data_IF_083647052896
#
_entry.id   IF_083647052896
#
_cell.length_a   1.000
_cell.length_b   1.000
_cell.length_c   1.000
_cell.angle_alpha   90.00
_cell.angle_beta   90.00
_cell.angle_gamma   90.00
#
_symmetry.space_group_name_H-M   'P 1'
#
loop_
_entity.id
_entity.type
_entity.pdbx_description
1 polymer ?
#
# COMPACT_ATOMS: atom_id res chain seq x y z
N UNK A 1 -40.83 6.66 -14.06
CA UNK A 1 -41.64 5.80 -13.89
C UNK A 1 -41.35 4.30 -13.76
N UNK A 2 -40.54 3.34 -13.43
CA UNK A 2 -39.59 2.38 -13.76
C UNK A 2 -40.70 1.56 -14.04
N UNK A 3 -40.71 0.75 -15.41
CA UNK A 3 -41.34 -0.29 -15.77
C UNK A 3 -41.48 -1.85 -14.97
N UNK A 4 -41.91 -1.92 -13.93
CA UNK A 4 -41.61 -3.70 -13.52
C UNK A 4 -42.33 -4.62 -13.94
N UNK A 5 -42.47 -4.59 -14.53
CA UNK A 5 -43.54 -5.50 -15.69
C UNK A 5 -42.64 -6.36 -16.72
N UNK A 6 -41.43 -5.88 -17.10
CA UNK A 6 -40.67 -6.60 -17.83
C UNK A 6 -39.39 -7.56 -17.56
N UNK A 7 -39.54 -8.80 -17.42
CA UNK A 7 -38.96 -10.07 -17.28
C UNK A 7 -37.16 -9.43 -17.15
N UNK A 8 -36.97 -8.99 -17.87
CA UNK A 8 -35.23 -8.31 -18.27
C UNK A 8 -34.75 -7.44 -17.55
N UNK A 9 -36.41 -6.25 -16.92
CA UNK A 9 -35.57 -5.25 -16.29
C UNK A 9 -35.05 -5.75 -14.63
N UNK A 10 -36.70 -7.01 -14.27
CA UNK A 10 -36.54 -7.62 -13.30
C UNK A 10 -35.27 -8.73 -13.23
N UNK A 11 -34.74 -9.35 -14.00
CA UNK A 11 -33.69 -9.99 -14.06
C UNK A 11 -32.48 -9.09 -13.38
N UNK A 12 -32.42 -8.21 -14.38
CA UNK A 12 -30.85 -7.42 -14.38
C UNK A 12 -30.86 -6.78 -13.03
N UNK A 13 -32.74 -6.20 -12.09
CA UNK A 13 -32.75 -5.58 -10.86
C UNK A 13 -32.46 -6.68 -9.69
N UNK A 14 -32.70 -7.79 -10.09
CA UNK A 14 -32.50 -8.83 -9.14
C UNK A 14 -31.35 -9.62 -8.67
N UNK A 15 -30.53 -9.67 -9.63
CA UNK A 15 -28.83 -9.91 -9.67
C UNK A 15 -27.94 -9.13 -9.00
N UNK A 16 -28.30 -7.70 -8.99
CA UNK A 16 -27.90 -6.73 -8.22
C UNK A 16 -27.96 -6.89 -6.97
N UNK A 17 -28.61 -6.98 -6.46
CA UNK A 17 -29.62 -7.38 -4.95
C UNK A 17 -29.05 -8.64 -4.30
N UNK A 18 -29.01 -9.74 -4.74
CA UNK A 18 -27.94 -10.80 -4.37
C UNK A 18 -26.63 -10.70 -4.06
N UNK A 19 -26.56 -10.11 -5.18
CA UNK A 19 -24.49 -10.31 -4.98
C UNK A 19 -23.99 -9.11 -3.75
N UNK A 20 -24.90 -8.34 -3.41
CA UNK A 20 -24.58 -7.00 -2.53
C UNK A 20 -24.62 -8.08 -0.94
N UNK A 21 -26.05 -8.90 -0.89
CA UNK A 21 -26.31 -9.45 0.27
C UNK A 21 -24.68 -10.63 0.62
N UNK A 22 -24.29 -11.28 -0.65
CA UNK A 22 -23.15 -12.45 -0.38
C UNK A 22 -21.98 -12.00 -0.09
N UNK A 23 -21.79 -10.78 -0.59
CA UNK A 23 -20.76 -9.53 -0.34
C UNK A 23 -20.53 -9.40 1.38
N UNK A 24 -22.01 -8.83 1.39
CA UNK A 24 -21.96 -8.28 2.82
C UNK A 24 -22.10 -9.16 3.98
N UNK A 25 -22.61 -10.76 3.72
CA UNK A 25 -21.99 -11.67 4.40
C UNK A 25 -21.03 -12.67 4.36
N UNK A 26 -19.84 -12.15 3.45
CA UNK A 26 -18.20 -11.91 3.26
C UNK A 26 -17.71 -11.41 4.23
N UNK A 27 -17.87 -10.09 4.44
CA UNK A 27 -17.59 -9.29 4.94
C UNK A 27 -17.67 -9.51 6.67
N UNK A 28 -19.27 -9.51 6.47
CA UNK A 28 -19.29 -9.81 8.14
C UNK A 28 -18.91 -11.17 8.36
N UNK A 29 -18.78 -12.28 7.75
CA UNK A 29 -17.92 -13.62 8.32
C UNK A 29 -16.62 -13.79 8.47
N UNK A 30 -15.87 -12.92 7.45
CA UNK A 30 -14.98 -12.15 7.87
C UNK A 30 -14.41 -10.97 8.83
N UNK A 31 -15.75 -11.04 9.37
CA UNK A 31 -15.57 -10.19 10.35
C UNK A 31 -14.46 -9.12 11.50
N UNK A 32 -14.51 -8.13 11.40
CA UNK A 32 -13.60 -7.51 11.60
C UNK A 32 -13.34 -7.67 13.08
N UNK A 33 -12.73 -8.54 13.38
CA UNK A 33 -12.05 -9.01 14.45
C UNK A 33 -12.14 -7.88 15.75
N UNK A 34 -13.10 -7.43 16.65
CA UNK A 34 -12.92 -6.76 17.24
C UNK A 34 -12.02 -6.48 18.15
N UNK A 35 -11.00 -7.38 17.94
CA UNK A 35 -9.35 -7.79 18.46
C UNK A 35 -8.35 -7.37 17.62
N UNK A 36 -8.09 -6.69 16.99
CA UNK A 36 -6.91 -6.53 16.52
C UNK A 36 -6.45 -5.06 17.70
N UNK A 37 -6.06 -5.89 18.59
CA UNK A 37 -5.09 -5.22 19.41
C UNK A 37 -3.85 -5.32 18.17
N UNK A 38 -3.81 -3.82 17.89
CA UNK A 38 -2.81 -3.17 16.78
C UNK A 38 -1.62 -2.88 18.16
N UNK A 39 -0.96 -3.98 18.04
CA UNK A 39 0.20 -4.40 19.09
C UNK A 39 0.76 -3.58 19.16
N UNK A 40 0.72 -3.10 20.33
CA UNK A 40 0.55 -0.96 20.93
C UNK A 40 2.20 -0.86 20.29
N UNK A 41 1.94 0.87 19.72
CA UNK A 41 2.84 1.86 18.85
C UNK A 41 3.96 1.55 19.52
N UNK A 42 4.77 0.56 18.52
CA UNK A 42 6.26 0.17 18.91
C UNK A 42 6.69 1.76 19.02
N UNK A 43 7.53 1.74 19.79
CA UNK A 43 8.50 2.91 20.48
C UNK A 43 9.53 2.20 20.39
N UNK A 44 10.29 2.66 19.30
CA UNK A 44 11.79 2.36 19.21
C UNK A 44 12.88 2.82 20.22
N UNK A 45 13.42 2.60 21.38
CA UNK A 45 13.87 2.70 22.55
C UNK A 45 15.49 3.67 22.23
N UNK A 46 16.00 2.63 21.24
CA UNK A 46 17.42 3.01 20.66
C UNK A 46 17.71 2.65 18.91
N UNK A 47 18.27 3.68 18.31
CA UNK A 47 18.17 3.68 17.46
C UNK A 47 19.93 3.75 16.54
N UNK A 48 20.32 3.06 16.02
CA UNK A 48 22.03 2.79 15.73
C UNK A 48 21.93 3.49 14.30
N UNK A 49 22.16 4.49 13.90
CA UNK A 49 22.49 5.33 12.67
C UNK A 49 23.92 5.66 12.07
N UNK A 50 24.14 4.80 10.91
CA UNK A 50 25.22 4.29 10.70
C UNK A 50 25.15 5.20 8.84
N UNK A 51 26.23 6.39 8.89
CA UNK A 51 26.56 6.79 7.68
C UNK A 51 27.45 6.07 6.74
N UNK A 52 27.54 5.48 6.10
CA UNK A 52 28.64 4.98 5.22
C UNK A 52 28.66 5.81 3.89
N UNK A 53 30.18 6.04 3.29
CA UNK A 53 29.64 6.50 1.92
C UNK A 53 29.17 5.49 1.16
N UNK A 54 28.86 6.19 0.26
CA UNK A 54 27.76 5.06 -0.82
C UNK A 54 26.30 4.92 0.00
N UNK A 55 26.14 5.11 1.46
CA UNK A 55 24.78 4.10 1.78
C UNK A 55 23.31 5.09 1.31
N UNK A 56 22.32 4.53 1.23
CA UNK A 56 21.33 5.71 0.62
C UNK A 56 20.86 6.32 2.27
N UNK A 57 20.52 7.73 1.90
CA UNK A 57 20.06 8.49 3.34
C UNK A 57 18.35 8.62 2.68
N UNK A 58 18.07 8.68 3.91
CA UNK A 58 16.61 9.56 3.76
C UNK A 58 16.42 10.31 2.41
N UNK A 59 17.26 10.93 2.28
CA UNK A 59 17.39 12.22 1.45
C UNK A 59 17.48 11.55 0.16
N UNK A 60 18.58 10.29 0.03
CA UNK A 60 19.00 10.09 -1.22
C UNK A 60 18.15 9.38 -2.02
N UNK A 61 17.13 8.07 -1.22
CA UNK A 61 16.18 7.21 -1.37
C UNK A 61 14.98 7.87 -2.36
N UNK A 62 14.53 8.90 -2.46
CA UNK A 62 13.46 9.23 -3.20
C UNK A 62 14.05 10.37 -4.49
N UNK A 63 14.98 10.63 -4.36
CA UNK A 63 15.80 11.93 -5.15
C UNK A 63 16.11 11.20 -6.69
N UNK A 64 15.73 11.23 -7.54
CA UNK A 64 15.90 10.61 -8.93
C UNK A 64 17.34 11.62 -9.56
N UNK A 65 18.91 10.97 -9.18
CA UNK A 65 20.08 11.38 -9.21
C UNK A 65 20.60 10.88 -11.08
N UNK A 66 20.24 11.40 -11.91
CA UNK A 66 20.91 10.99 -13.31
C UNK A 66 22.25 10.76 -13.30
N UNK A 67 22.79 11.97 -12.66
CA UNK A 67 24.44 12.09 -12.77
C UNK A 67 25.03 11.28 -12.12
N UNK A 68 24.23 10.50 -10.45
CA UNK A 68 25.13 9.76 -10.11
C UNK A 68 25.00 7.87 -10.59
N UNK A 69 23.56 7.65 -11.60
CA UNK A 69 23.83 6.75 -12.44
C UNK A 69 24.26 6.38 -13.44
N UNK A 70 24.60 7.66 -14.24
CA UNK A 70 25.97 7.50 -14.72
C UNK A 70 27.66 7.35 -14.01
N UNK A 71 27.79 7.24 -13.19
CA UNK A 71 29.03 7.44 -12.45
C UNK A 71 28.60 6.58 -11.70
N UNK A 72 27.86 5.69 -11.37
CA UNK A 72 27.70 4.57 -11.13
C UNK A 72 29.18 3.26 -11.38
N UNK A 73 29.53 2.57 -10.32
CA UNK A 73 30.64 2.02 -10.33
C UNK A 73 31.84 2.60 -10.72
N UNK A 74 32.28 3.99 -10.86
CA UNK A 74 33.68 4.59 -11.11
C UNK A 74 34.69 4.71 -9.62
N UNK A 75 35.39 4.46 -9.11
CA UNK A 75 36.36 5.21 -8.26
C UNK A 75 35.71 6.39 -7.76
N UNK A 76 35.94 6.34 -6.20
CA UNK A 76 36.13 7.82 -5.60
C UNK A 76 36.77 8.52 -6.00
N UNK A 77 36.63 9.82 -6.88
CA UNK A 77 37.73 10.53 -6.78
C UNK A 77 38.66 10.75 -5.94
N UNK A 78 40.40 11.16 -6.15
CA UNK A 78 41.11 11.18 -5.03
C UNK A 78 41.01 12.74 -4.31
N UNK A 79 40.11 13.74 -4.98
CA UNK A 79 39.93 14.97 -4.40
C UNK A 79 39.21 15.14 -3.10
N UNK A 80 37.93 13.80 -3.06
CA UNK A 80 37.57 13.83 -1.46
C UNK A 80 37.59 13.28 -0.75
N UNK A 81 39.14 12.56 -0.30
CA UNK A 81 39.32 11.70 0.68
C UNK A 81 40.33 12.61 1.01
#
# INVERSE_FOLDING_TARGET
MIDTTNRRTFLNQATVGIGALAFQRQLFAEGISEDIKMAGNPKAKRVIFLCMAGGPSHLETLDYKPTLAKMHGQPMPESIT
#
